data_IF_247020777557
#
_entry.id   IF_247020777557
#
_cell.length_a   1.000
_cell.length_b   1.000
_cell.length_c   1.000
_cell.angle_alpha   90.00
_cell.angle_beta   90.00
_cell.angle_gamma   90.00
#
_symmetry.space_group_name_H-M   'P 1'
#
loop_
_entity.id
_entity.type
_entity.pdbx_description
1 polymer ?
#
# COMPACT_ATOMS: atom_id res chain seq x y z
N UNK A 1 1.89 21.55 21.73
CA UNK A 1 1.52 21.09 20.35
C UNK A 1 0.48 20.61 20.01
N UNK A 2 -0.61 20.86 19.85
CA UNK A 2 -1.53 19.54 18.99
C UNK A 2 -0.91 19.20 18.35
N UNK A 3 -0.34 17.60 17.63
CA UNK A 3 -0.04 17.37 16.14
C UNK A 3 -1.16 17.25 15.01
N UNK A 4 -0.86 17.93 14.08
CA UNK A 4 -1.98 17.16 13.47
C UNK A 4 -2.37 16.49 12.53
N UNK A 5 -3.64 16.41 12.73
CA UNK A 5 -3.69 14.61 11.72
C UNK A 5 -2.83 14.72 10.51
N UNK A 6 -2.94 15.86 9.52
CA UNK A 6 -1.57 14.91 8.30
C UNK A 6 -0.53 14.81 9.11
N UNK A 7 0.28 15.46 10.31
CA UNK A 7 1.13 14.50 10.26
C UNK A 7 1.36 13.34 11.13
N UNK A 8 0.22 13.13 12.09
CA UNK A 8 -0.14 11.89 12.64
C UNK A 8 -0.26 10.66 11.17
N UNK A 9 -1.06 11.28 10.70
CA UNK A 9 -1.26 10.66 9.04
C UNK A 9 0.01 10.18 8.51
N UNK A 10 1.20 10.61 8.16
CA UNK A 10 1.99 10.51 7.34
C UNK A 10 2.99 9.66 8.58
N UNK A 11 3.12 10.17 9.35
CA UNK A 11 3.69 9.17 10.53
C UNK A 11 3.13 7.76 10.39
N UNK A 12 2.21 7.55 11.02
CA UNK A 12 1.86 5.92 10.96
C UNK A 12 1.89 5.47 9.32
N UNK A 13 1.03 5.98 8.27
CA UNK A 13 1.94 5.43 7.29
C UNK A 13 3.23 5.20 6.57
N UNK A 14 3.69 6.18 7.20
CA UNK A 14 5.62 5.67 6.96
C UNK A 14 5.76 4.53 7.70
N UNK A 15 5.34 4.78 9.48
CA UNK A 15 5.15 3.09 10.22
C UNK A 15 5.03 1.75 9.21
N UNK A 16 3.80 1.29 9.07
CA UNK A 16 2.91 0.75 8.61
C UNK A 16 3.59 0.31 7.12
N UNK A 17 4.84 1.17 6.32
CA UNK A 17 5.19 0.91 5.02
C UNK A 17 6.45 -0.28 5.52
N UNK A 18 7.10 0.58 6.75
CA UNK A 18 8.42 -0.03 7.42
C UNK A 18 8.24 -1.64 8.02
N UNK A 19 6.61 -1.20 8.40
CA UNK A 19 6.01 -2.51 8.85
C UNK A 19 5.95 -4.31 7.90
N UNK A 20 5.12 -3.40 6.56
CA UNK A 20 5.25 -4.22 5.54
C UNK A 20 5.99 -4.67 4.64
N UNK A 21 7.58 -4.25 4.71
CA UNK A 21 8.93 -4.60 4.37
C UNK A 21 9.35 -5.35 5.30
N UNK A 22 9.72 -5.11 6.59
CA UNK A 22 10.49 -5.50 7.47
C UNK A 22 9.75 -6.67 8.01
N UNK A 23 8.47 -6.69 8.70
CA UNK A 23 8.19 -7.26 9.40
C UNK A 23 7.24 -8.70 8.77
N UNK A 24 6.91 -8.45 7.55
CA UNK A 24 5.72 -9.10 6.78
C UNK A 24 7.17 -9.35 5.45
N UNK A 25 7.14 -8.98 4.39
CA UNK A 25 7.60 -9.04 2.80
C UNK A 25 9.09 -9.60 3.09
N UNK A 26 10.02 -9.07 3.95
CA UNK A 26 11.36 -9.52 3.99
C UNK A 26 11.39 -11.08 4.84
N UNK A 27 10.46 -11.36 5.68
CA UNK A 27 11.01 -12.44 6.13
C UNK A 27 10.01 -13.51 5.33
N UNK A 28 8.67 -13.20 4.40
CA UNK A 28 8.10 -13.78 3.41
C UNK A 28 9.26 -14.27 2.70
N UNK A 29 10.24 -13.12 2.18
CA UNK A 29 10.84 -13.46 0.82
C UNK A 29 12.61 -14.45 1.34
N UNK A 30 13.00 -13.92 2.09
CA UNK A 30 13.78 -14.97 3.01
C UNK A 30 13.36 -16.46 2.97
N UNK A 31 12.01 -16.54 3.29
CA UNK A 31 11.28 -18.39 3.71
C UNK A 31 10.78 -18.81 2.34
N UNK A 32 10.22 -17.59 1.47
CA UNK A 32 9.78 -17.82 0.07
C UNK A 32 10.36 -17.19 -0.93
N UNK A 33 10.74 -17.02 -1.16
CA UNK A 33 11.69 -16.11 -2.35
C UNK A 33 10.30 -15.02 -2.99
N UNK A 34 9.38 -14.33 -2.32
CA UNK A 34 8.46 -13.58 -2.84
C UNK A 34 7.79 -12.51 -2.05
N UNK A 35 8.03 -11.23 -2.16
CA UNK A 35 7.38 -10.09 -1.45
C UNK A 35 6.63 -9.39 -1.80
N UNK A 36 5.22 -10.07 -2.57
CA UNK A 36 3.85 -10.17 -2.76
C UNK A 36 2.91 -10.14 -1.55
N UNK A 37 2.63 -9.10 -1.30
CA UNK A 37 1.30 -8.83 -0.12
C UNK A 37 -0.06 -8.74 -0.61
N UNK A 38 -0.56 -9.38 0.12
CA UNK A 38 -2.42 -9.24 -0.12
C UNK A 38 -3.40 -8.21 0.62
N UNK A 39 -3.85 -7.26 0.30
CA UNK A 39 -4.75 -6.45 1.08
C UNK A 39 -5.77 -7.10 1.62
N UNK A 40 -5.86 -6.36 2.59
CA UNK A 40 -6.84 -7.11 3.60
C UNK A 40 -7.96 -5.86 3.93
N UNK A 41 -9.40 -6.59 4.45
CA UNK A 41 -10.02 -5.15 4.80
C UNK A 41 -9.63 -4.34 5.93
N UNK A 42 -8.77 -4.91 6.84
CA UNK A 42 -8.12 -4.12 7.71
C UNK A 42 -7.02 -4.13 7.81
N UNK A 43 -6.27 -4.62 7.03
CA UNK A 43 -4.52 -4.73 6.66
C UNK A 43 -4.19 -5.39 6.16
N UNK A 44 -3.47 -6.30 5.77
CA UNK A 44 -2.64 -6.60 4.66
C UNK A 44 -1.90 -8.58 5.04
N UNK A 45 -1.51 -9.54 4.31
CA UNK A 45 -0.88 -10.40 4.56
C UNK A 45 0.26 -10.58 3.54
N UNK A 46 0.95 -11.44 4.58
CA UNK A 46 1.86 -12.58 3.47
C UNK A 46 1.26 -13.37 2.46
N UNK A 47 1.85 -13.51 1.37
CA UNK A 47 0.71 -14.28 0.64
C UNK A 47 1.54 -15.80 0.74
N UNK A 48 2.73 -16.02 1.29
CA UNK A 48 3.24 -17.54 1.48
C UNK A 48 3.57 -17.83 2.70
N UNK A 49 3.52 -16.92 3.78
CA UNK A 49 3.88 -17.10 4.98
C UNK A 49 2.90 -16.67 6.09
N UNK A 50 2.35 -17.14 7.09
CA UNK A 50 1.22 -16.92 8.17
C UNK A 50 1.58 -16.00 8.77
N UNK A 51 1.75 -14.75 7.96
CA UNK A 51 1.89 -13.38 9.24
C UNK A 51 0.70 -12.19 8.08
N UNK A 52 0.23 -11.63 9.12
CA UNK A 52 -0.34 -10.73 8.52
C UNK A 52 -0.48 -9.45 9.48
N UNK A 53 -0.84 -7.99 8.94
CA UNK A 53 -1.07 -7.16 9.71
C UNK A 53 -2.73 -7.03 9.51
N UNK A 54 -2.96 -6.61 11.49
CA UNK A 54 -4.76 -6.48 11.46
C UNK A 54 -4.65 -4.95 11.97
N UNK A 55 -5.34 -3.85 11.77
CA UNK A 55 -5.45 -2.89 12.55
C UNK A 55 -4.04 -2.08 12.67
N UNK A 56 -3.47 -2.26 14.07
CA UNK A 56 -2.20 -1.91 14.38
C UNK A 56 -1.83 -3.22 15.00
N UNK A 57 -2.01 -4.22 14.86
CA UNK A 57 -1.43 -6.02 15.24
C UNK A 57 -0.86 -6.54 14.36
N UNK A 58 0.67 -6.93 14.91
CA UNK A 58 0.84 -8.16 13.42
C UNK A 58 0.61 -9.59 14.16
N UNK A 59 0.01 -10.24 12.94
CA UNK A 59 -0.73 -11.55 13.67
C UNK A 59 0.54 -12.96 13.18
N UNK A 60 0.68 -13.88 13.84
CA UNK A 60 1.54 -14.71 13.54
C UNK A 60 0.67 -15.69 13.71
N UNK A 61 1.29 -17.24 13.76
CA UNK A 61 0.84 -18.69 14.15
C UNK A 61 0.26 -18.95 15.29
N UNK A 62 1.10 -18.47 15.97
CA UNK A 62 0.73 -18.46 17.96
C UNK A 62 -0.31 -16.86 18.80
N UNK A 63 -0.49 -16.16 17.83
CA UNK A 63 -0.87 -15.03 18.11
C UNK A 63 -1.29 -13.91 17.48
N UNK A 64 -1.21 -12.87 18.00
CA UNK A 64 -0.62 -11.14 17.77
C UNK A 64 -0.18 -10.33 18.83
N UNK A 65 0.37 -9.44 18.41
CA UNK A 65 1.14 -8.66 19.19
C UNK A 65 1.09 -7.31 18.74
N UNK A 66 0.04 -6.16 19.54
CA UNK A 66 0.34 -4.50 19.21
C UNK A 66 1.73 -4.21 18.43
N UNK A 67 1.44 -3.72 17.53
CA UNK A 67 2.24 -2.75 16.86
C UNK A 67 2.87 -1.30 18.12
N UNK A 68 3.19 -1.58 19.10
CA UNK A 68 3.78 -0.33 20.02
C UNK A 68 4.97 -0.78 20.65
N UNK A 69 6.03 0.09 20.65
CA UNK A 69 7.39 -0.09 21.26
C UNK A 69 8.24 -0.57 20.38
N UNK A 70 9.71 -0.71 20.52
CA UNK A 70 10.83 -0.94 19.68
C UNK A 70 10.57 -2.16 18.60
N UNK A 71 10.36 -2.09 17.45
CA UNK A 71 10.34 -2.96 16.22
C UNK A 71 11.23 -4.40 16.26
N UNK A 72 12.20 -4.32 16.69
CA UNK A 72 12.78 -5.52 16.72
C UNK A 72 12.29 -6.54 18.09
N UNK A 73 12.36 -5.65 19.47
CA UNK A 73 11.51 -6.51 20.29
C UNK A 73 10.23 -7.24 20.04
N UNK A 74 9.23 -6.25 18.77
CA UNK A 74 8.15 -7.02 18.51
C UNK A 74 8.41 -8.17 18.18
N UNK A 75 9.27 -8.17 16.85
CA UNK A 75 9.96 -9.34 16.00
C UNK A 75 10.33 -10.30 16.92
N UNK A 76 10.94 -10.33 18.16
CA UNK A 76 11.92 -11.27 18.48
C UNK A 76 10.47 -11.87 19.56
N UNK A 77 9.88 -11.17 20.23
CA UNK A 77 8.41 -11.72 20.88
C UNK A 77 7.64 -12.53 19.92
N UNK A 78 7.22 -11.87 18.60
CA UNK A 78 6.48 -13.24 17.84
C UNK A 78 7.57 -13.94 17.06
N UNK A 79 8.74 -14.10 16.80
CA UNK A 79 9.54 -15.09 16.22
C UNK A 79 9.29 -14.67 14.63
N UNK A 80 9.79 -13.34 14.32
CA UNK A 80 9.71 -13.12 13.22
C UNK A 80 11.14 -12.55 12.64
N UNK A 81 11.89 -13.17 11.32
CA UNK A 81 12.89 -12.97 11.22
C UNK A 81 12.93 -11.20 10.49
N UNK A 82 12.91 -10.52 11.49
CA UNK A 82 12.52 -9.00 10.83
C UNK A 82 13.82 -8.34 9.81
N UNK A 83 13.45 -7.72 9.16
CA UNK A 83 14.53 -6.73 7.85
C UNK A 83 14.39 -7.02 6.38
N UNK A 84 13.98 -6.06 6.05
CA UNK A 84 13.65 -5.74 4.58
C UNK A 84 14.26 -6.98 3.53
N UNK A 85 13.10 -7.20 2.42
CA UNK A 85 13.88 -8.02 1.52
C UNK A 85 15.12 -7.42 0.65
N UNK A 86 16.37 -7.80 0.99
CA UNK A 86 17.72 -7.31 0.61
C UNK A 86 17.78 -7.82 -0.83
N UNK A 87 18.54 -7.41 -1.99
CA UNK A 87 18.70 -7.40 -2.72
C UNK A 87 17.45 -7.81 -4.40
N UNK A 88 16.18 -7.19 -3.46
CA UNK A 88 15.28 -7.59 -4.44
C UNK A 88 15.13 -5.79 -5.48
N UNK A 89 14.95 -4.91 -4.60
CA UNK A 89 14.95 -3.67 -5.10
C UNK A 89 15.72 -2.57 -3.98
N UNK A 90 16.35 -1.26 -4.48
CA UNK A 90 16.51 -0.13 -3.38
C UNK A 90 16.09 -0.15 -2.48
N UNK A 91 15.95 -0.57 -1.45
CA UNK A 91 15.22 -0.04 0.23
C UNK A 91 15.71 1.53 0.21
N UNK A 92 14.43 2.44 0.09
CA UNK A 92 14.71 3.76 0.25
C UNK A 92 14.49 3.78 1.49
N UNK A 93 15.12 4.95 2.43
CA UNK A 93 15.07 4.76 3.72
C UNK A 93 14.56 3.98 4.49
N UNK A 94 15.35 2.84 5.30
CA UNK A 94 15.18 1.47 5.60
C UNK A 94 14.85 1.85 6.83
N UNK A 95 13.36 1.56 7.49
CA UNK A 95 12.84 1.49 8.89
C UNK A 95 14.57 0.58 9.20
N UNK A 96 14.78 1.96 10.82
CA UNK A 96 15.72 0.98 11.99
C UNK A 96 14.85 -0.09 12.70
N UNK A 97 15.70 -0.90 13.07
CA UNK A 97 15.48 -2.12 14.03
C UNK A 97 14.98 -1.49 15.21
N UNK A 98 15.44 -0.95 15.72
CA UNK A 98 14.76 -0.12 16.91
C UNK A 98 13.86 0.99 17.15
N UNK A 99 13.41 1.31 15.31
CA UNK A 99 12.12 2.26 15.67
C UNK A 99 11.30 2.31 16.47
N UNK A 100 10.68 2.92 17.32
CA UNK A 100 9.45 2.61 18.10
C UNK A 100 8.23 3.20 17.49
N UNK A 101 7.28 1.91 17.54
CA UNK A 101 6.48 1.99 16.64
C UNK A 101 5.26 2.73 17.58
N UNK A 102 4.56 2.94 16.87
CA UNK A 102 3.37 4.01 17.40
C UNK A 102 2.14 4.66 16.49
N UNK A 103 1.50 3.49 16.01
CA UNK A 103 0.53 3.53 15.18
C UNK A 103 -0.82 4.10 15.59
N UNK A 104 -1.26 5.19 14.98
CA UNK A 104 -2.65 5.58 15.43
C UNK A 104 -3.74 4.83 14.72
N UNK A 105 -4.81 4.31 15.01
CA UNK A 105 -5.48 3.14 15.21
C UNK A 105 -6.59 3.89 13.81
N UNK A 106 -7.02 5.58 13.53
CA UNK A 106 -7.66 6.28 13.04
C UNK A 106 -7.11 6.26 11.37
N UNK A 107 -5.57 6.47 12.11
CA UNK A 107 -4.58 6.80 10.68
C UNK A 107 -4.42 5.24 9.79
N UNK A 108 -3.82 4.46 10.59
CA UNK A 108 -4.19 3.18 10.26
C UNK A 108 -5.23 2.41 9.00
N UNK A 109 -6.34 3.04 10.49
CA UNK A 109 -7.58 2.28 9.39
C UNK A 109 -7.70 2.89 8.37
N UNK A 110 -7.46 4.42 7.66
CA UNK A 110 -7.56 4.96 6.77
C UNK A 110 -6.78 4.31 5.63
N UNK A 111 -5.33 3.98 5.45
CA UNK A 111 -4.77 3.59 5.08
C UNK A 111 -5.18 2.24 4.77
N UNK A 112 -5.34 0.86 5.54
CA UNK A 112 -6.08 0.04 4.94
C UNK A 112 -7.41 -0.05 4.16
N UNK A 113 -8.40 0.94 4.73
CA UNK A 113 -9.72 1.09 3.50
C UNK A 113 -9.30 1.73 2.27
N UNK A 114 -7.63 2.19 1.87
CA UNK A 114 -8.06 2.90 1.42
C UNK A 114 -7.12 2.04 -0.01
N UNK A 115 -6.26 1.09 0.21
CA UNK A 115 -5.40 0.20 -0.25
C UNK A 115 -6.58 -0.86 -1.10
N UNK A 116 -7.45 -1.55 0.35
CA UNK A 116 -8.39 -2.23 0.02
C UNK A 116 -9.47 -1.96 -1.03
N UNK A 117 -10.03 -0.72 -1.08
CA UNK A 117 -11.07 -0.36 -1.86
C UNK A 117 -10.09 -0.19 -3.55
N UNK A 118 -8.91 -0.20 -3.64
CA UNK A 118 -8.28 0.09 -4.55
C UNK A 118 -8.05 -1.76 -5.09
N UNK A 119 -7.75 -2.41 -4.61
CA UNK A 119 -7.97 -3.95 -4.88
C UNK A 119 -9.03 -4.58 -4.97
N UNK A 120 -9.97 -3.69 -4.76
CA UNK A 120 -11.56 -4.61 -5.27
C UNK A 120 -11.85 -3.43 -6.64
N UNK A 121 -11.70 -2.38 -6.65
CA UNK A 121 -11.27 -1.58 -8.40
C UNK A 121 -10.82 -1.56 -9.29
N UNK A 122 -9.69 -2.73 -8.64
CA UNK A 122 -8.76 -2.97 -10.00
C UNK A 122 -9.14 -4.64 -10.21
N UNK A 123 -9.35 -5.46 -9.04
CA UNK A 123 -10.56 -6.71 -9.79
C UNK A 123 -11.70 -6.59 -10.59
N UNK A 124 -12.60 -5.39 -10.34
CA UNK A 124 -13.91 -5.33 -11.07
C UNK A 124 -13.20 -4.36 -12.68
N UNK A 125 -12.38 -3.78 -12.86
CA UNK A 125 -11.93 -3.10 -13.88
C UNK A 125 -10.99 -4.18 -14.75
N UNK A 126 -10.15 -4.82 -14.11
CA UNK A 126 -9.16 -5.66 -14.34
C UNK A 126 -9.27 -6.84 -14.21
N UNK A 127 -10.47 -7.77 -14.59
CA UNK A 127 -10.57 -9.20 -13.57
C UNK A 127 -9.70 -10.50 -13.95
N UNK A 128 -8.75 -9.77 -15.10
CA UNK A 128 -8.40 -10.86 -15.27
C UNK A 128 -6.48 -10.79 -14.44
N UNK A 129 -6.47 -9.87 -13.66
CA UNK A 129 -5.33 -9.57 -13.16
C UNK A 129 -5.45 -9.58 -11.54
N UNK A 130 -4.20 -9.76 -10.95
CA UNK A 130 -4.39 -10.27 -9.62
C UNK A 130 -4.04 -9.17 -8.68
N UNK A 131 -4.70 -8.33 -7.96
CA UNK A 131 -3.69 -7.03 -7.37
C UNK A 131 -2.41 -7.39 -6.13
N UNK A 132 -1.80 -6.91 -6.15
CA UNK A 132 -0.75 -6.94 -5.22
C UNK A 132 -0.69 -5.96 -4.67
N UNK A 133 0.03 -6.11 -2.97
CA UNK A 133 0.39 -5.17 -2.18
C UNK A 133 2.18 -4.80 -2.57
N UNK A 134 2.54 -3.69 -3.06
CA UNK A 134 4.05 -3.58 -3.16
C UNK A 134 4.57 -3.31 -2.33
N UNK A 135 5.37 -3.85 -1.66
CA UNK A 135 5.98 -2.64 0.28
C UNK A 135 6.97 -1.79 -0.27
N UNK A 136 7.57 -2.23 -1.82
CA UNK A 136 8.89 -1.38 -2.20
C UNK A 136 8.09 0.70 -2.13
N UNK A 137 6.71 0.32 -2.66
CA UNK A 137 5.88 1.58 -2.49
C UNK A 137 4.83 1.68 -1.91
N UNK A 138 4.66 0.28 -1.37
CA UNK A 138 3.19 0.92 -0.67
C UNK A 138 2.16 0.99 -1.10
N UNK A 139 2.08 0.77 -2.14
CA UNK A 139 0.48 0.62 -3.01
C UNK A 139 -0.06 -1.01 -3.27
N UNK A 140 -1.34 -0.77 -3.80
CA UNK A 140 -1.89 -2.27 -4.38
C UNK A 140 -1.91 -1.36 -6.04
N UNK A 141 -1.60 -2.61 -7.03
CA UNK A 141 -1.43 -2.52 -7.87
C UNK A 141 -1.21 -3.38 -9.19
N UNK A 142 -1.98 -3.45 -10.44
CA UNK A 142 -1.63 -3.86 -11.26
C UNK A 142 -0.84 -3.44 -12.84
N UNK A 143 -0.24 -4.15 -13.41
CA UNK A 143 0.49 -3.97 -14.68
C UNK A 143 -0.44 -4.67 -16.06
N UNK A 144 -0.93 -3.89 -16.62
CA UNK A 144 -1.32 -4.02 -17.83
C UNK A 144 -0.93 -3.47 -19.27
N UNK A 145 -0.96 -3.97 -20.70
CA UNK A 145 -0.49 -3.32 -21.61
C UNK A 145 0.45 -2.05 -21.47
N UNK A 146 1.32 -2.36 -20.53
CA UNK A 146 2.20 -0.79 -20.44
C UNK A 146 1.70 0.29 -19.49
N UNK A 147 1.02 -0.06 -18.83
CA UNK A 147 -0.25 0.84 -17.65
C UNK A 147 -0.29 0.44 -16.44
N UNK A 148 0.67 0.69 -15.59
CA UNK A 148 -0.16 0.70 -14.01
C UNK A 148 -0.76 1.31 -13.26
N UNK A 149 -2.03 0.29 -13.08
CA UNK A 149 -2.98 1.16 -12.34
C UNK A 149 -2.67 0.68 -10.93
N UNK A 150 -3.17 1.75 -9.84
CA UNK A 150 -2.98 1.53 -8.47
C UNK A 150 -3.64 2.44 -7.68
N UNK A 151 -3.24 2.01 -6.43
CA UNK A 151 -3.54 3.13 -5.22
C UNK A 151 -2.69 2.89 -4.06
N UNK A 152 -2.15 4.14 -3.79
CA UNK A 152 -0.62 4.73 -3.11
C UNK A 152 -1.64 5.00 -1.63
N UNK A 153 -1.08 4.41 -0.46
CA UNK A 153 -0.80 5.09 0.73
C UNK A 153 -1.00 7.10 0.57
N UNK A 154 -0.23 7.31 -0.30
CA UNK A 154 0.30 8.23 -0.52
C UNK A 154 1.75 7.96 -0.12
N UNK A 155 2.50 9.40 -0.61
CA UNK A 155 4.11 9.41 -0.27
C UNK A 155 4.32 10.92 -0.03
N UNK A 156 5.65 11.29 -0.06
CA UNK A 156 6.31 13.16 0.08
C UNK A 156 5.09 13.75 -0.95
N UNK A 157 5.05 13.74 -2.24
CA UNK A 157 4.62 14.39 -3.20
C UNK A 157 3.13 14.79 -2.95
N UNK A 158 2.49 13.71 -2.73
CA UNK A 158 1.24 13.91 -2.14
C UNK A 158 0.90 12.76 -1.05
N UNK A 159 0.75 13.38 0.18
CA UNK A 159 1.05 12.80 1.24
C UNK A 159 -0.45 12.46 1.86
N UNK A 160 -1.32 11.91 1.00
CA UNK A 160 -2.63 11.54 1.23
C UNK A 160 -2.90 10.47 0.43
N UNK A 161 -3.88 9.63 0.33
CA UNK A 161 -4.30 8.46 -0.27
C UNK A 161 -4.80 8.82 -1.72
N UNK A 162 -3.90 7.96 -2.92
CA UNK A 162 -4.66 8.47 -4.14
C UNK A 162 -4.84 7.26 -5.20
N UNK A 163 -5.33 7.09 -5.97
CA UNK A 163 -5.37 6.27 -7.10
C UNK A 163 -4.29 6.68 -8.47
N UNK A 164 -4.30 6.24 -8.97
CA UNK A 164 -3.28 6.54 -10.41
C UNK A 164 -3.44 5.53 -11.35
N UNK A 165 -2.90 6.17 -12.39
CA UNK A 165 -2.77 5.69 -13.65
C UNK A 165 -1.50 6.01 -14.54
N UNK A 166 -0.64 5.20 -14.39
CA UNK A 166 0.74 5.44 -14.83
C UNK A 166 1.23 4.81 -16.06
N UNK A 167 1.12 4.96 -17.09
CA UNK A 167 1.46 4.20 -18.37
C UNK A 167 3.26 4.92 -18.63
N UNK A 168 3.74 3.43 -19.11
CA UNK A 168 5.08 3.78 -19.25
C UNK A 168 5.47 4.58 -20.69
N UNK A 169 4.53 5.00 -21.10
CA UNK A 169 4.76 6.43 -22.82
C UNK A 169 3.92 7.53 -21.87
N UNK A 170 4.71 8.09 -21.65
CA UNK A 170 4.28 9.94 -21.79
C UNK A 170 2.96 10.24 -22.51
N UNK A 171 1.97 10.99 -21.76
CA UNK A 171 0.85 11.17 -22.10
C UNK A 171 0.45 12.82 -21.84
N UNK A 172 -0.29 13.43 -22.53
CA UNK A 172 -0.85 14.63 -21.90
C UNK A 172 -2.08 14.56 -22.52
N UNK A 173 -2.46 16.19 -21.67
CA UNK A 173 -4.15 16.08 -21.81
C UNK A 173 -4.47 16.56 -20.56
N UNK A 174 -5.65 17.18 -20.11
CA UNK A 174 -6.52 17.36 -18.85
C UNK A 174 -6.36 15.71 -18.18
N UNK A 175 -6.38 15.06 -18.75
CA UNK A 175 -6.91 13.80 -17.56
C UNK A 175 -5.34 13.48 -17.16
N UNK A 176 -4.30 13.86 -17.86
CA UNK A 176 -3.11 13.61 -17.76
C UNK A 176 -2.33 14.22 -16.36
N UNK A 177 -2.78 14.70 -15.49
CA UNK A 177 -2.31 15.82 -14.47
C UNK A 177 -1.32 15.71 -13.09
N UNK A 178 -0.63 14.59 -13.51
CA UNK A 178 1.14 13.80 -13.11
C UNK A 178 2.04 13.82 -13.69
N UNK A 179 3.06 13.83 -13.34
CA UNK A 179 4.60 13.47 -14.12
C UNK A 179 4.69 11.91 -14.36
N UNK A 180 3.65 11.36 -13.92
CA UNK A 180 3.80 9.61 -14.32
C UNK A 180 2.58 9.41 -14.73
N UNK A 181 1.86 10.22 -14.74
CA UNK A 181 0.13 9.90 -15.75
C UNK A 181 -0.65 10.56 -15.21
N UNK A 182 -1.49 10.23 -14.55
CA UNK A 182 -2.82 10.59 -13.57
C UNK A 182 -3.10 10.29 -12.33
N UNK A 183 -3.39 11.44 -11.73
CA UNK A 183 -3.91 10.64 -10.24
C UNK A 183 -5.21 11.37 -9.72
N UNK A 184 -5.73 10.52 -8.81
CA UNK A 184 -7.15 11.07 -8.57
C UNK A 184 -6.93 11.09 -6.49
N UNK A 185 -7.07 12.03 -5.81
CA UNK A 185 -7.10 11.64 -4.47
C UNK A 185 -8.36 11.39 -3.48
N UNK A 186 -8.12 10.32 -2.84
CA UNK A 186 -9.27 9.36 -1.96
C UNK A 186 -10.07 10.58 -1.07
N UNK A 187 -11.68 10.35 -0.80
CA UNK A 187 -11.86 11.19 0.14
C UNK A 187 -11.88 10.58 1.51
N UNK A 188 -11.35 10.72 2.28
CA UNK A 188 -11.42 9.83 3.85
C UNK A 188 -12.77 9.58 4.59
N UNK A 189 -13.64 10.49 3.92
CA UNK A 189 -15.24 10.27 3.97
C UNK A 189 -16.25 9.21 3.62
N UNK A 190 -15.35 8.79 2.51
CA UNK A 190 -16.28 7.89 2.11
C UNK A 190 -15.50 6.11 2.58
N UNK A 191 -16.86 5.60 2.64
CA UNK A 191 -16.44 4.25 2.80
C UNK A 191 -16.05 3.41 1.89
N UNK A 192 -16.12 1.94 2.12
CA UNK A 192 -15.17 1.19 1.28
C UNK A 192 -15.69 0.69 -0.28
N UNK A 193 -17.15 1.09 -0.41
CA UNK A 193 -17.90 0.42 -1.33
C UNK A 193 -17.74 1.74 -2.22
N UNK A 194 -17.66 2.91 -1.73
CA UNK A 194 -18.07 4.13 -2.25
C UNK A 194 -16.51 4.72 -3.02
N UNK A 195 -15.28 4.72 -2.14
CA UNK A 195 -13.90 4.35 -2.29
C UNK A 195 -13.77 4.05 -3.60
N UNK A 196 -14.24 2.37 -3.76
CA UNK A 196 -13.83 1.31 -4.29
C UNK A 196 -14.89 1.92 -5.66
N UNK A 197 -15.91 2.56 -6.02
CA UNK A 197 -17.02 2.65 -7.10
C UNK A 197 -16.08 3.88 -7.74
N UNK A 198 -15.57 4.99 -7.27
CA UNK A 198 -14.54 6.10 -7.43
C UNK A 198 -13.52 5.59 -8.29
N UNK A 199 -12.88 4.86 -7.49
CA UNK A 199 -11.82 4.56 -8.18
C UNK A 199 -12.12 3.62 -9.53
N UNK A 200 -12.48 2.47 -9.53
CA UNK A 200 -12.99 1.84 -10.93
C UNK A 200 -13.23 2.97 -12.10
N UNK A 201 -14.39 4.19 -11.80
CA UNK A 201 -14.51 5.23 -12.57
C UNK A 201 -13.03 5.86 -13.16
N UNK A 202 -12.87 6.13 -12.10
CA UNK A 202 -11.25 7.11 -12.67
C UNK A 202 -10.53 6.06 -13.44
N UNK A 203 -10.32 4.47 -12.74
CA UNK A 203 -9.33 3.75 -14.02
C UNK A 203 -10.37 3.60 -15.29
N UNK A 204 -11.50 3.47 -15.24
CA UNK A 204 -12.29 3.13 -16.67
C UNK A 204 -11.90 4.23 -17.49
N UNK A 205 -12.23 5.82 -16.87
CA UNK A 205 -11.42 6.97 -17.78
C UNK A 205 -10.34 7.06 -18.01
N UNK A 206 -9.23 6.27 -17.35
CA UNK A 206 -7.73 6.24 -18.05
C UNK A 206 -7.80 5.09 -19.10
N UNK A 207 -8.33 4.20 -19.15
CA UNK A 207 -8.75 3.10 -19.78
C UNK A 207 -8.96 4.22 -21.34
N UNK A 208 -10.12 4.71 -20.86
CA UNK A 208 -11.04 5.75 -22.51
C UNK A 208 -10.01 6.75 -22.97
N UNK A 209 -8.99 7.35 -22.09
CA UNK A 209 -8.58 8.34 -22.33
C UNK A 209 -7.08 7.65 -23.08
N UNK A 210 -6.82 6.38 -22.98
CA UNK A 210 -5.33 5.41 -23.52
C UNK A 210 -5.49 5.51 -25.01
N UNK A 211 -7.09 5.30 -25.16
CA UNK A 211 -7.36 4.68 -26.85
C UNK A 211 -8.06 5.75 -27.23
N UNK A 212 -7.91 6.82 -26.81
CA UNK A 212 -8.28 8.20 -27.76
C UNK A 212 -7.08 8.87 -28.51
N UNK A 213 -5.57 8.68 -27.25
CA UNK A 213 -4.58 9.23 -28.10
C UNK A 213 -3.93 7.80 -28.79
N UNK A 214 -4.23 7.34 -29.60
CA UNK A 214 -3.77 6.39 -30.52
C UNK A 214 -4.10 6.77 -32.21
N UNK A 215 -5.06 7.80 -32.35
CA UNK A 215 -5.42 8.56 -33.84
C UNK A 215 -4.16 9.30 -34.05
#
# INVERSE_FOLDING_TARGET
MTVGFDEVFAHTRTQLRGVAESLVAGPQYRAAGTIRLAVRPDGFAATAIPLALHGTEIVFPDGSLPLTGPMDAIALAAGIDAGPPLGVYAVLDPMAPDTDLRLDPVAAEWVHRSLYAGGHALKQVLPQQHPVLWPEHFDVAVTEDEVNYGVSAGDDTHPTPYAYVGPWQKRTGPFWNAPFGALHSLDPADDVDALAARIAEFFERGRRELHHGRG
#
